data_IF_847010320056
#
_entry.id   IF_847010320056
#
_cell.length_a   1.000
_cell.length_b   1.000
_cell.length_c   1.000
_cell.angle_alpha   90.00
_cell.angle_beta   90.00
_cell.angle_gamma   90.00
#
_symmetry.space_group_name_H-M   'P 1'
#
loop_
_entity.id
_entity.type
_entity.pdbx_description
1 polymer ?
#
# COMPACT_ATOMS: atom_id res chain seq x y z
N UNK A 1 -14.15 -24.41 -3.74
CA UNK A 1 -14.87 -24.01 -5.18
C UNK A 1 -14.04 -22.54 -5.24
N UNK A 2 -13.48 -22.36 -6.65
CA UNK A 2 -12.41 -21.40 -7.16
C UNK A 2 -12.86 -19.94 -6.76
N UNK A 3 -11.91 -19.56 -6.06
CA UNK A 3 -12.87 -17.89 -5.82
C UNK A 3 -13.28 -17.46 -7.38
N UNK A 4 -14.08 -16.82 -7.41
CA UNK A 4 -14.47 -15.93 -8.60
C UNK A 4 -13.90 -14.63 -8.23
N UNK A 5 -13.12 -15.08 -9.80
CA UNK A 5 -12.48 -13.62 -10.68
C UNK A 5 -13.80 -12.52 -11.27
N UNK A 6 -13.44 -11.20 -10.33
CA UNK A 6 -14.15 -10.07 -10.70
C UNK A 6 -13.11 -9.19 -11.82
N UNK A 7 -13.95 -9.09 -13.01
CA UNK A 7 -13.47 -7.84 -13.84
C UNK A 7 -14.09 -6.72 -12.68
N UNK A 8 -12.90 -5.61 -12.40
CA UNK A 8 -13.26 -4.39 -12.01
C UNK A 8 -12.60 -3.14 -12.99
N UNK A 9 -13.63 -2.27 -13.43
CA UNK A 9 -13.26 -1.46 -14.07
C UNK A 9 -12.92 -0.25 -13.53
N UNK A 10 -11.88 0.11 -13.82
CA UNK A 10 -10.90 1.31 -12.76
C UNK A 10 -10.63 2.71 -14.15
N UNK A 11 -11.53 3.69 -13.24
CA UNK A 11 -11.27 5.26 -14.00
C UNK A 11 -10.03 5.09 -14.19
N UNK A 12 -10.19 6.12 -15.48
CA UNK A 12 -8.22 5.95 -15.38
C UNK A 12 -8.00 7.76 -14.49
N UNK A 13 -6.26 7.31 -13.96
CA UNK A 13 -6.20 7.64 -12.99
C UNK A 13 -4.47 8.59 -13.26
N UNK A 14 -4.26 9.22 -12.65
CA UNK A 14 -3.00 9.55 -13.01
C UNK A 14 -2.11 9.23 -11.29
N UNK A 15 -0.71 8.75 -10.96
CA UNK A 15 -0.27 8.60 -9.52
C UNK A 15 1.46 8.96 -9.47
N UNK A 16 1.63 9.45 -8.60
CA UNK A 16 3.18 9.62 -8.68
C UNK A 16 3.71 8.50 -9.00
N UNK A 17 4.92 8.93 -9.60
CA UNK A 17 6.43 7.93 -10.01
C UNK A 17 6.78 7.64 -8.98
N UNK A 18 7.12 8.61 -8.10
CA UNK A 18 8.28 8.27 -6.46
C UNK A 18 7.32 8.17 -5.38
N UNK A 19 7.72 7.33 -4.25
CA UNK A 19 7.07 7.59 -3.13
C UNK A 19 7.29 8.80 -2.35
N UNK A 20 6.31 9.49 -1.60
CA UNK A 20 6.81 11.07 -1.15
C UNK A 20 7.73 11.15 -0.40
N UNK A 21 9.11 11.67 -0.58
CA UNK A 21 10.17 12.17 0.09
C UNK A 21 10.07 12.90 1.38
N UNK A 22 10.91 12.38 2.46
CA UNK A 22 11.01 12.91 3.23
C UNK A 22 11.09 14.73 3.11
N UNK A 23 12.08 15.10 1.91
CA UNK A 23 11.88 16.32 1.83
C UNK A 23 11.13 16.74 1.26
N UNK A 24 9.88 16.33 0.81
CA UNK A 24 8.72 17.06 0.21
C UNK A 24 7.58 16.93 1.44
N UNK A 25 7.59 16.20 2.42
CA UNK A 25 6.45 15.97 3.15
C UNK A 25 7.24 16.88 4.05
N UNK A 26 8.78 17.50 4.47
CA UNK A 26 8.86 18.39 5.72
C UNK A 26 8.67 19.87 4.88
N UNK A 27 8.25 19.96 3.37
CA UNK A 27 7.74 21.23 2.98
C UNK A 27 6.39 21.53 3.31
N UNK A 28 5.14 20.51 3.62
CA UNK A 28 4.05 20.42 4.20
C UNK A 28 4.16 21.02 5.55
N UNK A 29 5.58 20.06 5.98
CA UNK A 29 5.55 20.64 7.60
C UNK A 29 5.81 21.81 7.94
N UNK A 30 6.45 22.34 7.43
CA UNK A 30 7.08 23.93 7.18
C UNK A 30 5.89 24.87 6.90
N UNK A 31 4.86 24.36 6.40
CA UNK A 31 3.71 25.19 6.04
C UNK A 31 3.27 25.34 7.05
N UNK A 32 2.70 24.40 8.12
CA UNK A 32 1.99 24.16 8.94
C UNK A 32 0.56 23.38 8.55
N UNK A 33 0.77 22.76 7.51
CA UNK A 33 -0.33 21.97 6.81
C UNK A 33 -0.23 20.58 7.50
N UNK A 34 1.07 20.09 7.56
CA UNK A 34 1.26 18.34 7.80
C UNK A 34 1.59 18.30 9.68
N UNK A 35 1.72 17.51 10.15
CA UNK A 35 2.24 17.46 11.19
C UNK A 35 3.71 17.11 11.54
N UNK A 36 4.67 17.46 12.11
CA UNK A 36 5.87 16.65 12.45
C UNK A 36 6.10 15.30 12.54
N UNK A 37 6.99 14.66 11.91
CA UNK A 37 7.33 13.23 12.76
C UNK A 37 9.28 13.24 12.58
N UNK A 38 9.48 12.13 12.91
CA UNK A 38 10.84 11.94 13.49
C UNK A 38 11.96 12.20 12.42
N UNK A 39 11.55 11.56 11.37
CA UNK A 39 12.37 11.42 9.59
C UNK A 39 11.82 12.83 9.33
N UNK A 40 12.94 13.10 9.23
CA UNK A 40 12.59 14.79 8.50
C UNK A 40 13.71 14.70 7.23
N UNK A 41 13.71 15.62 6.05
CA UNK A 41 14.89 15.68 5.17
C UNK A 41 15.29 14.56 4.60
N UNK A 42 15.76 14.53 3.58
CA UNK A 42 16.82 13.70 2.32
C UNK A 42 15.64 13.00 1.00
N UNK A 43 15.94 12.36 0.22
CA UNK A 43 15.13 11.70 -0.97
C UNK A 43 15.04 10.40 -0.48
N UNK A 44 14.91 9.62 0.86
CA UNK A 44 14.34 9.09 1.44
C UNK A 44 13.03 8.95 1.36
N UNK A 45 12.18 7.53 1.27
CA UNK A 45 9.95 7.95 1.27
C UNK A 45 10.02 8.21 2.69
N UNK A 46 9.02 9.30 2.92
CA UNK A 46 8.95 9.08 4.32
C UNK A 46 8.15 8.03 5.18
N UNK A 47 8.76 7.85 5.88
CA UNK A 47 8.22 6.95 7.43
C UNK A 47 7.61 7.56 8.33
N UNK A 48 6.73 6.71 9.32
CA UNK A 48 6.21 7.47 10.89
C UNK A 48 5.20 8.27 9.90
N UNK A 49 4.52 7.85 9.54
CA UNK A 49 3.06 9.18 8.84
C UNK A 49 1.99 7.47 9.16
N UNK A 50 0.21 8.31 9.93
CA UNK A 50 -0.74 7.83 9.85
C UNK A 50 -1.22 7.69 8.59
N UNK A 51 -2.22 7.42 8.20
CA UNK A 51 -3.27 7.55 6.92
C UNK A 51 -3.92 9.08 7.40
N UNK A 52 -4.09 9.71 8.27
CA UNK A 52 -4.43 11.01 8.77
C UNK A 52 -3.34 12.40 8.35
N UNK A 53 -2.07 11.53 8.70
CA UNK A 53 -0.80 12.83 8.06
C UNK A 53 -0.64 12.78 6.57
N UNK A 54 -0.74 10.83 6.05
CA UNK A 54 -0.82 10.78 4.41
C UNK A 54 -1.94 12.17 3.29
N UNK A 55 -3.04 11.89 4.21
CA UNK A 55 -4.14 12.69 3.89
C UNK A 55 -3.87 14.13 3.85
N UNK A 56 -3.58 14.80 4.73
CA UNK A 56 -2.94 15.84 4.92
C UNK A 56 -1.88 16.55 4.16
N UNK A 57 -1.27 15.79 3.81
CA UNK A 57 0.37 15.85 2.72
C UNK A 57 -0.81 15.87 1.31
N UNK A 58 -1.75 15.11 0.72
CA UNK A 58 -2.40 15.03 -0.14
C UNK A 58 -2.93 16.18 -0.60
N UNK A 59 -3.45 16.74 0.43
CA UNK A 59 -4.49 17.74 0.32
C UNK A 59 -4.23 19.24 0.59
N UNK A 60 -2.78 19.44 0.99
CA UNK A 60 -1.86 20.25 0.89
C UNK A 60 -0.98 20.24 -0.24
N UNK A 61 -0.79 18.85 -0.87
CA UNK A 61 -0.27 19.00 -2.53
C UNK A 61 -0.82 20.03 -3.48
N UNK A 62 -2.25 19.04 -3.16
CA UNK A 62 -3.28 19.79 -4.53
C UNK A 62 -3.40 21.20 -4.26
N UNK A 63 -3.59 21.89 -2.99
CA UNK A 63 -3.16 23.55 -2.77
C UNK A 63 -2.00 24.15 -3.34
N UNK A 64 -0.96 23.14 -3.53
CA UNK A 64 -0.01 23.66 -3.87
C UNK A 64 0.43 23.58 -5.79
N UNK A 65 -0.05 22.34 -6.10
CA UNK A 65 -0.38 22.09 -7.26
C UNK A 65 -1.49 22.90 -8.05
N UNK A 66 -2.17 23.25 -7.38
CA UNK A 66 -3.70 23.53 -8.41
C UNK A 66 -4.70 22.14 -8.60
N UNK A 67 -4.03 20.74 -8.81
CA UNK A 67 -4.49 19.83 -9.11
C UNK A 67 -5.22 19.14 -7.67
N UNK A 68 -5.86 18.26 -8.36
CA UNK A 68 -7.08 17.12 -7.31
C UNK A 68 -6.07 15.83 -6.56
N UNK A 69 -5.22 16.28 -5.67
CA UNK A 69 -4.45 15.19 -5.25
C UNK A 69 -5.05 14.27 -3.95
N UNK A 70 -5.21 13.04 -4.21
CA UNK A 70 -5.65 11.94 -3.18
C UNK A 70 -4.74 10.64 -3.01
N UNK A 71 -4.98 10.01 -2.05
CA UNK A 71 -4.22 8.85 -1.53
C UNK A 71 -5.60 8.05 -2.53
N UNK A 72 -4.31 7.21 -3.64
CA UNK A 72 -5.28 5.93 -4.40
C UNK A 72 -6.00 5.30 -3.72
N UNK A 73 -6.73 4.83 -4.14
CA UNK A 73 -7.97 3.83 -3.51
C UNK A 73 -7.22 2.17 -3.86
N UNK A 74 -7.48 1.63 -3.13
CA UNK A 74 -6.72 -0.02 -3.06
C UNK A 74 -6.75 -0.36 -4.48
N UNK A 75 -7.54 -0.87 -5.54
CA UNK A 75 -7.81 -1.06 -7.01
C UNK A 75 -6.86 -0.19 -7.76
N UNK A 76 -6.93 1.15 -7.49
CA UNK A 76 -6.21 2.06 -8.43
C UNK A 76 -4.20 1.51 -7.75
N UNK A 77 -4.25 1.44 -6.72
CA UNK A 77 -2.65 1.08 -6.59
C UNK A 77 -2.32 -0.22 -7.06
N UNK A 78 -3.57 -1.48 -7.02
CA UNK A 78 -3.38 -2.66 -7.54
C UNK A 78 -3.01 -2.71 -8.74
N UNK A 79 -4.01 -1.44 -9.43
CA UNK A 79 -3.64 -1.71 -11.04
C UNK A 79 -2.26 -0.96 -10.84
N UNK A 80 -1.80 0.15 -10.36
CA UNK A 80 -0.58 0.63 -10.37
C UNK A 80 0.89 -0.04 -9.92
N UNK A 81 0.56 -0.91 -9.30
CA UNK A 81 1.52 -2.12 -8.84
C UNK A 81 1.55 -3.19 -9.98
N UNK A 82 0.68 -3.07 -10.48
CA UNK A 82 0.75 -4.16 -11.66
C UNK A 82 1.69 -5.64 -11.59
N UNK A 83 3.03 -6.18 -12.22
CA UNK A 83 3.17 -6.88 -12.01
C UNK A 83 4.17 -7.49 -10.63
N UNK A 84 4.27 -6.14 -10.03
CA UNK A 84 4.96 -6.39 -8.54
C UNK A 84 4.01 -6.34 -7.66
N UNK A 85 2.58 -6.32 -8.10
CA UNK A 85 1.76 -6.75 -6.87
C UNK A 85 1.60 -8.31 -6.92
N UNK A 86 1.66 -8.49 -4.94
CA UNK A 86 2.37 -10.20 -4.71
C UNK A 86 1.38 -11.21 -4.92
N UNK A 87 0.00 -10.32 -4.73
CA UNK A 87 -1.09 -11.33 -4.57
C UNK A 87 -1.50 -11.58 -5.80
N UNK A 88 -1.40 -11.25 -7.22
CA UNK A 88 -1.47 -11.04 -7.96
C UNK A 88 -0.85 -12.26 -8.95
N UNK A 89 0.39 -12.44 -8.62
CA UNK A 89 1.61 -13.20 -9.30
C UNK A 89 1.35 -14.62 -9.49
N UNK A 90 0.40 -15.15 -8.47
CA UNK A 90 0.36 -16.76 -8.48
C UNK A 90 -1.37 -17.34 -8.89
N UNK A 91 -1.46 -17.30 -10.14
CA UNK A 91 -2.52 -18.14 -10.81
C UNK A 91 -2.83 -19.81 -10.20
N UNK A 92 -2.99 -19.76 -8.64
CA UNK A 92 -2.62 -21.04 -7.87
C UNK A 92 -3.98 -21.64 -7.93
N UNK A 93 -4.98 -21.75 -8.97
CA UNK A 93 -6.24 -22.07 -8.98
C UNK A 93 -6.13 -23.70 -8.99
N UNK A 94 -5.30 -24.18 -9.54
CA UNK A 94 -4.73 -25.70 -9.38
C UNK A 94 -4.01 -26.43 -8.33
N UNK A 95 -3.54 -25.53 -8.02
CA UNK A 95 -2.52 -25.78 -6.89
C UNK A 95 -3.27 -26.69 -5.62
N UNK A 96 -2.86 -27.69 -4.69
CA UNK A 96 -3.06 -27.73 -3.82
C UNK A 96 -2.62 -26.90 -2.52
N UNK A 97 -3.81 -26.77 -1.27
CA UNK A 97 -3.55 -25.97 -0.24
C UNK A 97 -1.80 -25.58 0.17
N UNK A 98 -1.30 -26.77 0.77
CA UNK A 98 -0.07 -26.87 0.84
C UNK A 98 0.81 -25.83 -0.08
N UNK A 99 0.92 -26.72 -1.45
CA UNK A 99 1.47 -26.11 -2.36
C UNK A 99 1.41 -24.59 -3.04
N UNK A 100 -0.02 -23.68 -2.64
CA UNK A 100 -0.02 -22.93 -2.34
C UNK A 100 0.91 -21.87 -1.33
N UNK A 101 0.56 -22.51 -0.63
CA UNK A 101 0.81 -21.65 0.93
C UNK A 101 3.11 -21.88 0.34
N UNK A 102 3.24 -22.65 -0.29
CA UNK A 102 4.65 -22.53 -0.13
C UNK A 102 4.91 -22.24 -1.52
N UNK A 103 4.29 -21.80 -2.62
CA UNK A 103 4.57 -21.33 -3.78
C UNK A 103 4.48 -19.64 -3.00
N UNK A 104 3.54 -19.12 -2.24
CA UNK A 104 3.29 -18.38 -1.47
C UNK A 104 4.71 -17.51 -1.24
N UNK A 105 4.68 -18.75 -0.09
CA UNK A 105 6.50 -18.46 0.73
C UNK A 105 7.21 -18.04 -0.18
N UNK A 106 7.45 -18.75 -1.22
CA UNK A 106 8.77 -18.94 -2.19
C UNK A 106 8.87 -17.45 -2.90
N UNK A 107 7.63 -17.13 -3.37
CA UNK A 107 7.58 -16.08 -3.89
C UNK A 107 7.71 -14.59 -3.34
N UNK A 108 7.46 -14.47 -1.89
CA UNK A 108 7.62 -13.22 -0.70
C UNK A 108 8.91 -13.65 -0.70
N UNK A 109 9.66 -14.98 -0.52
CA UNK A 109 10.90 -14.97 -0.21
C UNK A 109 12.18 -13.98 -1.05
N UNK A 110 11.57 -14.70 -2.64
CA UNK A 110 12.37 -14.01 -3.72
C UNK A 110 11.80 -12.52 -4.12
N UNK A 111 10.74 -12.41 -3.70
CA UNK A 111 10.34 -10.72 -3.61
C UNK A 111 11.53 -9.94 -2.67
N UNK A 112 11.31 -10.69 -1.09
CA UNK A 112 12.20 -10.34 -0.08
C UNK A 112 13.46 -10.58 -0.21
N UNK A 113 14.52 -11.26 -1.13
CA UNK A 113 15.38 -11.43 -1.71
C UNK A 113 16.02 -10.12 -2.40
N UNK A 114 15.24 -9.28 -3.11
CA UNK A 114 15.37 -8.41 -3.38
C UNK A 114 15.10 -7.07 -2.18
N UNK A 115 14.55 -7.65 -1.24
CA UNK A 115 14.34 -6.57 -0.57
C UNK A 115 15.38 -6.18 0.64
N UNK A 116 15.99 -5.55 0.44
CA UNK A 116 16.75 -4.71 1.45
C UNK A 116 16.28 -4.30 3.04
N UNK A 117 16.80 -4.88 3.93
CA UNK A 117 15.32 -4.62 5.46
C UNK A 117 16.02 -2.75 5.53
N UNK A 118 17.00 -2.26 4.46
CA UNK A 118 17.16 -0.83 4.38
C UNK A 118 16.18 -0.41 3.90
N UNK A 119 15.97 1.39 3.92
CA UNK A 119 15.80 2.24 3.73
C UNK A 119 16.19 2.29 2.12
N UNK A 120 16.14 2.43 1.07
CA UNK A 120 16.61 2.90 -0.16
C UNK A 120 16.68 4.26 -0.43
N UNK A 121 17.27 5.71 -0.98
CA UNK A 121 16.43 6.72 -1.75
C UNK A 121 15.69 6.54 -3.00
N UNK A 122 14.54 7.05 -3.02
CA UNK A 122 13.55 6.88 -4.65
C UNK A 122 14.13 6.34 -5.42
N UNK A 123 13.50 5.54 -6.20
CA UNK A 123 14.41 4.61 -7.02
C UNK A 123 14.88 3.50 -6.40
N UNK A 124 15.23 3.07 -6.01
CA UNK A 124 16.14 2.29 -5.09
C UNK A 124 15.92 0.80 -5.28
N UNK A 125 14.53 0.66 -5.38
CA UNK A 125 14.31 -0.51 -5.89
C UNK A 125 13.18 -0.62 -7.50
N UNK A 126 13.87 0.23 -8.18
CA UNK A 126 13.39 0.07 -9.37
C UNK A 126 12.32 0.44 -10.26
N UNK A 127 12.11 0.86 -11.15
CA UNK A 127 10.32 0.85 -12.05
C UNK A 127 10.11 -0.39 -12.08
N UNK A 128 8.67 -0.32 -12.35
CA UNK A 128 7.45 -1.60 -12.35
C UNK A 128 7.38 -1.16 -14.45
N UNK A 129 6.76 -2.38 -14.75
CA UNK A 129 6.19 -1.64 -16.37
C UNK A 129 5.37 -0.54 -16.48
N UNK A 130 4.59 -0.23 -15.78
CA UNK A 130 4.13 1.13 -15.93
C UNK A 130 5.29 2.56 -15.71
N UNK A 131 6.49 2.45 -15.27
CA UNK A 131 7.30 3.23 -14.86
C UNK A 131 7.29 4.28 -13.65
N UNK A 132 6.22 3.18 -12.99
CA UNK A 132 6.72 3.66 -11.27
C UNK A 132 7.51 3.37 -10.76
N UNK A 133 8.42 4.18 -9.50
CA UNK A 133 9.27 3.71 -8.92
C UNK A 133 9.00 2.60 -7.47
N UNK A 134 9.57 2.08 -7.15
CA UNK A 134 9.59 1.61 -5.90
C UNK A 134 8.08 1.11 -5.48
N UNK A 135 7.09 0.95 -6.48
CA UNK A 135 6.11 0.07 -6.05
C UNK A 135 5.77 -0.82 -5.37
N UNK A 136 5.40 -1.73 -4.42
CA UNK A 136 5.28 -2.79 -3.35
C UNK A 136 6.69 -2.57 -2.64
N UNK A 137 7.76 -2.41 -2.99
CA UNK A 137 9.11 -2.27 -2.51
C UNK A 137 9.75 -0.92 -1.48
N UNK A 138 10.26 -0.97 -0.47
CA UNK A 138 10.43 -0.08 0.14
C UNK A 138 10.06 0.31 1.54
N UNK A 139 8.66 1.37 1.20
CA UNK A 139 8.00 1.42 2.07
C UNK A 139 6.55 0.39 1.78
N UNK A 140 6.08 0.63 3.09
CA UNK A 140 4.38 0.50 2.82
C UNK A 140 3.43 1.85 2.60
N UNK A 141 2.25 1.73 1.69
CA UNK A 141 1.73 2.92 0.91
C UNK A 141 0.17 3.07 1.24
N UNK A 142 0.11 4.38 1.87
CA UNK A 142 -1.46 3.80 2.74
C UNK A 142 -2.23 4.32 1.53
N UNK A 143 -3.40 3.50 1.55
CA UNK A 143 -4.87 4.03 0.65
C UNK A 143 -5.93 4.40 0.94
N UNK A 144 -6.57 4.72 0.36
CA UNK A 144 -7.88 5.44 0.86
C UNK A 144 -8.66 4.46 1.31
N UNK A 145 -8.38 2.79 0.50
CA UNK A 145 -9.35 1.74 1.01
C UNK A 145 -9.74 1.22 2.17
N UNK A 146 -10.74 1.28 2.95
CA UNK A 146 -11.08 0.98 3.73
C UNK A 146 -11.27 -0.76 4.54
N UNK A 147 -11.04 -1.33 5.49
CA UNK A 147 -11.31 -2.74 5.77
C UNK A 147 -12.68 -3.22 5.61
N UNK A 148 -13.11 -3.72 4.74
CA UNK A 148 -14.45 -4.69 4.68
C UNK A 148 -14.35 -6.19 5.04
N UNK A 149 -14.97 -6.77 5.69
CA UNK A 149 -15.39 -7.99 6.12
C UNK A 149 -16.38 -8.51 5.02
N UNK A 150 -16.53 -9.95 5.40
CA UNK A 150 -17.48 -10.59 4.71
C UNK A 150 -17.69 -11.45 5.40
N UNK A 151 -19.20 -12.13 4.85
CA UNK A 151 -19.87 -13.61 5.70
C UNK A 151 -19.75 -14.63 4.30
N UNK A 152 -19.73 -15.49 3.94
CA UNK A 152 -19.74 -16.34 3.08
C UNK A 152 -21.00 -17.01 4.03
N UNK A 153 -21.70 -17.17 2.73
CA UNK A 153 -23.06 -17.73 2.65
C UNK A 153 -23.07 -19.00 2.52
N UNK A 154 -24.16 -20.01 3.03
CA UNK A 154 -23.89 -21.59 2.13
C UNK A 154 -24.32 -21.66 0.60
N UNK A 155 -24.82 -20.90 0.01
CA UNK A 155 -24.98 -21.36 -1.36
C UNK A 155 -23.70 -20.15 -2.33
N UNK A 156 -22.53 -19.72 -1.56
CA UNK A 156 -21.38 -19.20 -1.78
C UNK A 156 -21.59 -18.07 -2.31
N UNK A 157 -22.40 -17.06 -2.29
CA UNK A 157 -22.72 -15.76 -2.22
C UNK A 157 -21.79 -14.57 -1.17
N UNK A 158 -21.18 -13.72 -1.01
CA UNK A 158 -20.50 -13.11 0.09
C UNK A 158 -21.71 -12.06 0.10
N UNK A 159 -22.00 -12.01 1.69
CA UNK A 159 -22.41 -10.09 2.02
C UNK A 159 -21.35 -9.55 2.91
N UNK A 160 -20.86 -8.42 2.14
CA UNK A 160 -20.36 -7.54 2.44
C UNK A 160 -20.79 -7.13 4.12
N UNK A 161 -20.38 -6.74 4.94
CA UNK A 161 -19.95 -5.97 5.53
C UNK A 161 -20.23 -4.37 5.75
N UNK A 162 -20.59 -2.84 6.14
CA UNK A 162 -20.20 -1.70 5.97
C UNK A 162 -18.81 -1.56 6.10
N UNK A 163 -18.12 -0.80 5.29
CA UNK A 163 -16.62 -0.67 5.37
C UNK A 163 -16.20 0.18 6.65
N UNK A 164 -15.03 -0.23 7.43
CA UNK A 164 -14.86 0.02 8.47
C UNK A 164 -13.18 0.76 8.35
N UNK A 165 -13.90 2.33 8.48
CA UNK A 165 -12.42 2.93 7.83
C UNK A 165 -11.83 3.51 8.89
N UNK A 166 -11.52 2.85 10.41
CA UNK A 166 -11.24 3.12 11.22
C UNK A 166 -9.26 1.82 11.32
N UNK A 167 -9.76 1.33 10.48
CA UNK A 167 -9.01 0.30 9.41
C UNK A 167 -8.69 0.61 7.98
N UNK A 168 -7.56 1.15 7.92
CA UNK A 168 -7.39 1.32 6.40
C UNK A 168 -6.33 0.62 5.52
N UNK A 169 -6.12 0.25 4.24
CA UNK A 169 -5.43 -0.57 3.38
C UNK A 169 -4.42 -0.10 3.14
N UNK A 170 -3.50 -0.23 3.64
CA UNK A 170 -1.86 -0.03 3.33
C UNK A 170 -1.33 -1.21 1.70
N UNK A 171 -0.60 -0.22 0.87
CA UNK A 171 -0.72 -1.39 -0.21
C UNK A 171 0.97 -1.51 -0.17
N UNK A 172 1.74 -2.56 -0.21
CA UNK A 172 3.27 -3.28 -0.52
C UNK A 172 3.78 -4.68 -0.68
N UNK A 173 4.43 -5.19 -0.80
CA UNK A 173 4.28 -6.61 -0.90
C UNK A 173 3.19 -7.55 -0.68
N UNK A 174 2.59 -7.35 -0.09
CA UNK A 174 1.10 -8.00 0.23
C UNK A 174 -0.12 -6.98 0.61
N UNK A 175 -1.32 -6.59 0.85
CA UNK A 175 -2.27 -5.75 1.38
C UNK A 175 -1.78 -6.17 3.28
N UNK A 176 -1.91 -4.80 3.39
CA UNK A 176 -2.39 -4.86 5.03
C UNK A 176 -2.81 -4.23 5.53
N UNK A 177 -4.20 -4.27 6.30
CA UNK A 177 -4.84 -3.58 7.19
C UNK A 177 -4.66 -2.93 9.06
N UNK A 178 -4.29 -1.95 8.87
CA UNK A 178 -3.40 -0.61 9.75
C UNK A 178 -4.70 0.12 10.03
N UNK A 179 -4.34 0.47 11.27
CA UNK A 179 -5.63 1.70 12.25
C UNK A 179 -5.05 2.86 11.43
N UNK A 180 -5.83 3.80 11.56
CA UNK A 180 -5.90 5.25 10.60
C UNK A 180 -4.65 6.09 11.57
N UNK A 181 -4.84 5.97 12.66
CA UNK A 181 -4.21 6.44 13.33
C UNK A 181 -2.63 6.57 13.62
N UNK A 182 -2.14 4.96 13.38
CA UNK A 182 -0.89 4.36 13.60
C UNK A 182 0.17 4.90 13.06
N UNK A 183 1.34 5.35 13.71
CA UNK A 183 3.04 6.09 12.90
C UNK A 183 3.70 4.96 13.25
N UNK A 184 3.41 4.13 13.56
CA UNK A 184 4.49 3.18 14.18
C UNK A 184 4.06 1.62 13.55
N UNK A 185 4.33 0.72 12.02
CA UNK A 185 3.72 -0.37 12.15
C UNK A 185 3.92 -1.24 12.84
N UNK A 186 5.35 -0.88 13.47
CA UNK A 186 5.00 -2.63 14.47
C UNK A 186 4.20 -2.70 16.25
N UNK A 187 3.19 -1.39 16.19
CA UNK A 187 2.71 -1.34 17.10
C UNK A 187 1.06 -1.41 16.90
N UNK A 188 1.01 -1.64 15.04
CA UNK A 188 -0.17 -1.58 14.71
C UNK A 188 -1.24 -2.81 13.70
N UNK A 189 0.02 -4.01 13.87
CA UNK A 189 -0.30 -5.12 13.56
C UNK A 189 -0.98 -5.67 12.18
N UNK A 190 -0.59 -6.35 11.24
CA UNK A 190 -1.02 -6.84 10.37
C UNK A 190 -2.38 -7.48 10.25
N UNK A 191 -3.34 -8.01 9.78
CA UNK A 191 -4.36 -8.64 9.23
C UNK A 191 -4.00 -9.76 8.90
N UNK A 192 -2.58 -10.04 8.36
CA UNK A 192 -1.93 -11.28 7.73
C UNK A 192 -0.44 -10.89 7.66
N UNK A 193 0.28 -11.88 8.54
CA UNK A 193 1.70 -11.53 8.48
C UNK A 193 2.10 -11.14 9.37
N UNK A 194 3.79 -10.76 9.51
CA UNK A 194 4.29 -9.44 10.07
C UNK A 194 4.07 -8.03 9.14
N UNK A 195 3.91 -7.26 10.60
CA UNK A 195 3.76 -5.96 10.30
C UNK A 195 5.16 -5.22 9.86
N UNK A 196 4.54 -4.61 8.51
CA UNK A 196 6.25 -3.90 8.22
C UNK A 196 6.78 -2.89 8.86
N UNK A 197 8.28 -3.06 8.93
CA UNK A 197 9.48 -2.74 9.73
C UNK A 197 9.00 -0.95 9.56
N UNK A 198 8.09 -0.59 8.19
CA UNK A 198 8.48 0.81 7.74
C UNK A 198 7.09 1.27 7.43
N UNK A 199 6.14 2.01 7.75
CA UNK A 199 5.26 2.90 7.44
C UNK A 199 5.36 3.94 7.05
#
# INVERSE_FOLDING_TARGET
RSPRLYEIEVAGFSIMKYQVSRREYAACVATGACPPVPTMGGDYPQTHVNWKDAHAYATWYSGKTGENWRLPSDMEWQLAAGERYGDAAHDTREMDPGQRMLAQYAAGTLLRGTASPALRPAGGFGLNSHGIADISGNVWEWTDGCMQSGSLHPDGTVRESEPYCWVRIAGGIHRAAIVDFVRDASVGGCAVGLPPDHL
#
